data_IF_882220748743
#
_entry.id   IF_882220748743
#
_cell.length_a   1.000
_cell.length_b   1.000
_cell.length_c   1.000
_cell.angle_alpha   90.00
_cell.angle_beta   90.00
_cell.angle_gamma   90.00
#
_symmetry.space_group_name_H-M   'P 1'
#
loop_
_entity.id
_entity.type
_entity.pdbx_description
1 polymer ?
#
# COMPACT_ATOMS: atom_id res chain seq x y z
N UNK A 1 -17.18 0.81 3.35
CA UNK A 1 -17.37 1.72 2.31
C UNK A 1 -16.93 0.79 1.37
N UNK A 2 -15.48 1.03 1.51
CA UNK A 2 -13.93 0.49 0.49
C UNK A 2 -15.03 -0.32 -0.20
N UNK A 3 -14.88 -1.63 0.23
CA UNK A 3 -15.03 -2.88 -0.47
C UNK A 3 -16.69 -2.64 -1.09
N UNK A 4 -17.56 -2.07 -0.49
CA UNK A 4 -18.96 -1.65 -1.39
C UNK A 4 -18.63 -1.00 -2.26
N UNK A 5 -17.59 -0.20 -2.04
CA UNK A 5 -17.27 1.31 -3.35
C UNK A 5 -16.35 0.05 -4.65
N UNK A 6 -15.74 -0.84 -3.95
CA UNK A 6 -14.93 -1.98 -5.77
C UNK A 6 -15.86 -2.64 -5.91
N UNK A 7 -16.13 -3.77 -4.76
CA UNK A 7 -17.01 -5.07 -5.31
C UNK A 7 -18.77 -4.74 -5.56
N UNK A 8 -19.10 -4.07 -5.41
CA UNK A 8 -20.63 -3.53 -5.48
C UNK A 8 -21.54 -3.82 -4.00
N UNK A 9 -21.32 -5.12 -3.22
CA UNK A 9 -21.91 -5.81 -2.10
C UNK A 9 -21.18 -5.53 -0.74
N UNK A 10 -22.24 -5.31 0.24
CA UNK A 10 -21.81 -5.84 1.33
C UNK A 10 -21.03 -6.00 1.87
N UNK A 11 -19.55 -6.01 2.37
CA UNK A 11 -18.62 -7.08 3.18
C UNK A 11 -18.82 -7.84 4.20
N UNK A 12 -18.77 -9.26 4.24
CA UNK A 12 -19.22 -9.79 5.70
C UNK A 12 -18.08 -9.57 6.61
N UNK A 13 -18.19 -9.98 7.94
CA UNK A 13 -17.73 -9.29 9.14
C UNK A 13 -16.33 -9.54 9.21
N UNK A 14 -15.28 -10.55 8.42
CA UNK A 14 -14.06 -10.89 8.51
C UNK A 14 -13.13 -9.88 7.38
N UNK A 15 -14.01 -10.00 6.31
CA UNK A 15 -13.31 -8.95 5.33
C UNK A 15 -13.64 -7.78 5.26
N UNK A 16 -14.37 -7.23 6.32
CA UNK A 16 -14.43 -5.85 6.81
C UNK A 16 -13.27 -5.70 7.55
N UNK A 17 -13.21 -6.54 8.94
CA UNK A 17 -12.19 -6.47 9.81
C UNK A 17 -10.86 -6.19 9.40
N UNK A 18 -10.62 -7.38 8.13
CA UNK A 18 -9.11 -7.67 7.18
C UNK A 18 -9.05 -5.89 6.97
N UNK A 19 -9.68 -5.23 6.20
CA UNK A 19 -9.66 -4.21 5.53
C UNK A 19 -9.16 -3.13 6.02
N UNK A 20 -9.98 -3.26 7.57
CA UNK A 20 -9.64 -1.71 8.11
C UNK A 20 -8.42 -2.40 8.99
N UNK A 21 -7.81 -3.74 9.99
CA UNK A 21 -6.96 -3.28 9.78
C UNK A 21 -5.74 -3.01 9.54
N UNK A 22 -6.04 -3.64 7.78
CA UNK A 22 -4.98 -3.35 6.74
C UNK A 22 -4.73 -1.34 6.32
N UNK A 23 -5.56 -1.04 6.71
CA UNK A 23 -6.04 0.24 6.20
C UNK A 23 -5.26 1.31 7.73
N UNK A 24 -5.20 0.98 9.01
CA UNK A 24 -4.69 0.85 10.11
C UNK A 24 -3.03 1.05 10.21
N UNK A 25 -2.85 -0.20 9.81
CA UNK A 25 -1.36 -0.64 9.73
C UNK A 25 -0.66 0.05 8.47
N UNK A 26 -1.08 0.48 8.16
CA UNK A 26 -0.57 1.15 6.32
C UNK A 26 -0.76 2.70 6.56
N UNK A 27 -0.86 3.34 7.69
CA UNK A 27 -1.71 4.61 7.74
C UNK A 27 -0.50 5.55 8.26
N UNK A 28 0.43 4.99 8.86
CA UNK A 28 1.72 6.08 9.30
C UNK A 28 2.82 5.22 9.69
N UNK A 29 3.82 5.54 8.58
CA UNK A 29 5.49 4.50 9.51
C UNK A 29 6.37 5.69 8.95
N UNK A 30 6.55 6.43 9.57
CA UNK A 30 7.63 7.80 10.04
C UNK A 30 8.12 8.18 8.28
N UNK A 31 9.29 8.62 8.36
CA UNK A 31 10.18 9.19 7.53
C UNK A 31 10.65 8.08 6.18
N UNK A 32 9.30 7.08 6.09
CA UNK A 32 9.70 5.99 4.83
C UNK A 32 10.01 7.14 3.69
N UNK A 33 10.21 6.52 2.54
CA UNK A 33 10.58 7.53 1.34
C UNK A 33 9.30 8.08 0.63
N UNK A 34 8.05 7.69 0.77
CA UNK A 34 7.51 8.43 0.00
C UNK A 34 6.53 9.53 0.96
N UNK A 35 6.60 9.34 2.43
CA UNK A 35 6.54 10.63 3.13
C UNK A 35 7.97 11.70 3.13
N UNK A 36 8.77 11.07 2.92
CA UNK A 36 10.39 12.15 2.96
C UNK A 36 9.79 13.05 1.47
N UNK A 37 9.50 12.37 0.79
CA UNK A 37 9.33 12.83 -0.72
C UNK A 37 8.32 14.34 -0.22
N UNK A 38 6.95 14.01 -0.26
CA UNK A 38 5.82 14.68 0.51
C UNK A 38 6.47 15.69 1.41
N UNK A 39 7.50 15.63 2.22
CA UNK A 39 8.15 16.22 2.83
C UNK A 39 9.39 17.43 2.01
N UNK A 40 10.01 17.07 1.29
CA UNK A 40 10.68 17.69 0.49
C UNK A 40 10.28 18.62 -0.72
N UNK A 41 9.03 18.03 -1.18
CA UNK A 41 8.42 18.85 -2.00
C UNK A 41 7.71 20.28 -1.31
N UNK A 42 6.92 19.90 -0.19
CA UNK A 42 6.20 20.92 0.52
C UNK A 42 7.48 21.77 1.22
N UNK A 43 8.57 21.57 1.49
CA UNK A 43 10.07 22.58 2.00
C UNK A 43 10.15 23.54 1.33
N UNK A 44 9.70 23.49 -0.10
CA UNK A 44 9.90 24.68 -1.43
C UNK A 44 8.46 25.61 -1.47
N UNK A 45 7.85 25.47 -0.37
CA UNK A 45 6.15 25.68 -0.62
C UNK A 45 5.20 25.82 -1.41
N UNK A 46 5.71 24.39 -2.14
CA UNK A 46 4.70 23.57 -2.96
C UNK A 46 3.01 23.55 -2.41
N UNK A 47 2.28 22.93 -3.49
CA UNK A 47 1.18 22.90 -2.55
C UNK A 47 0.78 21.24 -2.27
N UNK A 48 -0.27 21.09 -1.76
CA UNK A 48 -0.41 19.45 -0.89
C UNK A 48 -0.67 18.70 -2.33
N UNK A 49 -1.71 18.72 -3.19
CA UNK A 49 -1.75 18.13 -4.13
C UNK A 49 -0.01 17.60 -4.95
N UNK A 50 0.98 18.80 -5.27
CA UNK A 50 2.15 18.67 -5.47
C UNK A 50 2.94 17.19 -4.85
N UNK A 51 2.99 18.22 -3.41
CA UNK A 51 3.08 16.70 -2.42
C UNK A 51 2.97 15.50 -2.40
N UNK A 52 1.45 15.34 -2.53
CA UNK A 52 0.70 13.93 -1.91
C UNK A 52 0.98 13.61 -3.59
N UNK A 53 0.75 13.78 -4.62
CA UNK A 53 1.32 13.40 -6.24
C UNK A 53 3.21 12.96 -6.30
N UNK A 54 3.60 13.68 -5.48
CA UNK A 54 5.11 12.95 -5.61
C UNK A 54 5.23 11.86 -4.68
N UNK A 55 4.50 11.60 -3.52
CA UNK A 55 4.49 10.68 -2.31
C UNK A 55 4.27 9.55 -3.39
N UNK A 56 3.13 9.00 -4.07
CA UNK A 56 2.46 8.68 -4.33
C UNK A 56 3.10 8.13 -5.77
N UNK A 57 4.36 9.53 -6.40
CA UNK A 57 5.05 8.47 -7.47
C UNK A 57 6.12 7.72 -6.76
N UNK A 58 6.44 8.10 -5.59
CA UNK A 58 7.65 7.24 -4.76
C UNK A 58 7.34 6.07 -3.88
N UNK A 59 5.90 6.40 -3.38
CA UNK A 59 5.47 4.40 -3.08
C UNK A 59 5.52 3.91 -4.46
N UNK A 60 5.10 4.06 -5.46
CA UNK A 60 4.77 3.30 -6.76
C UNK A 60 6.26 2.40 -6.51
N UNK A 61 7.44 2.50 -6.11
CA UNK A 61 8.48 1.88 -6.85
C UNK A 61 8.12 0.58 -5.77
N UNK A 62 9.34 -0.81 -6.41
CA UNK A 62 9.10 -1.93 -6.19
C UNK A 62 9.79 -2.19 -4.45
N UNK A 63 10.82 -1.48 -4.68
CA UNK A 63 11.28 -1.07 -3.53
C UNK A 63 10.85 -0.69 -2.07
N UNK A 64 9.63 -0.36 -2.24
CA UNK A 64 8.89 0.44 -1.54
C UNK A 64 7.49 -0.05 -1.31
N UNK A 65 6.35 0.72 -1.83
CA UNK A 65 4.93 0.16 -1.62
C UNK A 65 4.65 -0.53 -2.91
N UNK A 66 5.06 -1.10 -3.82
CA UNK A 66 5.34 -2.21 -4.99
C UNK A 66 5.45 -3.30 -4.31
N UNK A 67 6.31 -3.53 -3.14
CA UNK A 67 6.44 -4.72 -2.78
C UNK A 67 5.63 -5.77 -2.24
N UNK A 68 4.62 -5.30 -2.06
CA UNK A 68 3.29 -6.37 -1.76
C UNK A 68 2.54 -7.04 -3.28
N UNK A 69 2.61 -5.93 -4.17
CA UNK A 69 2.31 -6.66 -5.36
C UNK A 69 3.42 -7.79 -6.20
N UNK A 70 4.69 -7.48 -5.47
CA UNK A 70 5.56 -8.08 -6.01
C UNK A 70 5.65 -9.70 -4.95
N UNK A 71 5.71 -9.53 -4.09
CA UNK A 71 5.11 -10.71 -2.64
C UNK A 71 3.91 -11.24 -2.90
N UNK A 72 2.98 -10.88 -3.67
CA UNK A 72 1.99 -11.83 -4.34
C UNK A 72 2.24 -12.43 -5.28
N UNK A 73 3.03 -12.02 -5.79
CA UNK A 73 3.58 -12.84 -7.55
C UNK A 73 4.52 -13.45 -6.97
N UNK A 74 5.20 -13.60 -5.76
CA UNK A 74 6.17 -14.44 -5.87
C UNK A 74 5.52 -15.66 -5.10
N UNK A 75 4.35 -15.47 -3.98
CA UNK A 75 3.74 -16.55 -3.31
C UNK A 75 2.63 -17.32 -4.42
N UNK A 76 2.43 -16.97 -5.69
CA UNK A 76 1.71 -17.60 -6.67
C UNK A 76 2.41 -17.72 -7.60
N UNK A 77 4.30 -17.95 -7.37
CA UNK A 77 5.02 -18.94 -8.09
C UNK A 77 4.86 -20.35 -7.37
N UNK A 78 3.86 -20.85 -6.30
CA UNK A 78 4.44 -21.77 -5.93
C UNK A 78 3.45 -22.44 -5.29
N UNK A 79 2.53 -23.98 -5.72
CA UNK A 79 1.58 -24.48 -5.56
C UNK A 79 1.43 -25.06 -4.21
N UNK A 80 2.54 -25.22 -3.65
CA UNK A 80 2.59 -26.20 -2.11
C UNK A 80 3.51 -25.36 -1.14
N UNK A 81 3.71 -25.68 -0.16
CA UNK A 81 4.73 -25.08 0.84
C UNK A 81 5.85 -25.81 0.31
N UNK A 82 6.19 -27.07 0.12
CA UNK A 82 7.13 -28.05 0.14
C UNK A 82 8.03 -27.27 -1.52
N UNK A 83 7.22 -26.63 -2.00
CA UNK A 83 7.88 -26.22 -3.27
C UNK A 83 8.57 -24.93 -3.20
N UNK A 84 8.00 -24.24 -1.82
CA UNK A 84 8.46 -23.08 -1.37
C UNK A 84 9.98 -23.15 -1.01
N UNK A 85 9.74 -24.57 -0.21
CA UNK A 85 11.38 -24.52 0.69
C UNK A 85 12.58 -25.50 -0.19
N UNK A 86 12.52 -25.52 -1.22
CA UNK A 86 13.23 -25.59 -2.15
C UNK A 86 13.77 -24.58 -2.37
#
# INVERSE_FOLDING_TARGET
>A
NLLLCITGERPGEIAAKVMDVSLILYAEHDFNASTFTCRVIASTMSDMHSAICGGIGALKGPLHGGANEMAMAMLEQYDSVEQARE
#
